data_IF_506035428777
#
_entry.id   IF_506035428777
#
_cell.length_a   1.000
_cell.length_b   1.000
_cell.length_c   1.000
_cell.angle_alpha   90.00
_cell.angle_beta   90.00
_cell.angle_gamma   90.00
#
_symmetry.space_group_name_H-M   'P 1'
#
loop_
_entity.id
_entity.type
_entity.pdbx_description
1 polymer ?
#
# COMPACT_ATOMS: atom_id res chain seq x y z
N UNK A 1 7.21 -11.30 43.63
CA UNK A 1 6.12 -10.07 43.41
C UNK A 1 5.71 -9.45 42.21
N UNK A 2 5.97 -9.99 40.75
CA UNK A 2 5.84 -9.10 40.18
C UNK A 2 4.52 -8.03 39.75
N UNK A 3 4.38 -6.85 40.02
CA UNK A 3 3.31 -5.74 40.05
C UNK A 3 2.67 -5.98 38.63
N UNK A 4 1.31 -6.63 38.88
CA UNK A 4 0.41 -6.38 37.88
C UNK A 4 0.36 -4.84 37.61
N UNK A 5 1.10 -4.94 36.28
CA UNK A 5 1.06 -3.72 35.33
C UNK A 5 -0.42 -3.67 34.52
N UNK A 6 -1.71 -3.38 35.83
CA UNK A 6 -2.74 -3.61 35.27
C UNK A 6 -3.04 -1.73 34.50
N UNK A 7 -2.96 -1.93 33.29
CA UNK A 7 -3.74 -0.42 32.46
C UNK A 7 -4.18 0.71 32.93
N UNK A 8 -3.11 1.40 32.36
CA UNK A 8 -3.11 2.83 32.61
C UNK A 8 -2.61 3.66 30.95
N UNK A 9 -3.49 2.87 30.04
CA UNK A 9 -3.92 3.72 28.43
C UNK A 9 -4.75 2.66 28.20
N UNK A 10 -6.44 3.68 28.49
CA UNK A 10 -7.73 2.96 27.30
C UNK A 10 -6.95 4.38 26.31
N UNK A 11 -7.37 3.17 25.14
CA UNK A 11 -7.03 3.82 24.10
C UNK A 11 -5.85 3.04 22.96
N UNK A 12 -6.65 2.20 22.21
CA UNK A 12 -5.92 1.49 21.08
C UNK A 12 -5.13 1.14 20.34
N UNK A 13 -3.81 2.35 21.01
CA UNK A 13 -2.71 3.25 20.16
C UNK A 13 -3.51 3.31 18.61
N UNK A 14 -4.74 3.61 18.23
CA UNK A 14 -5.40 4.02 17.50
C UNK A 14 -5.04 3.17 16.43
N UNK A 15 -4.74 1.48 16.17
CA UNK A 15 -4.82 0.45 15.44
C UNK A 15 -6.41 0.35 15.08
N UNK A 16 -6.28 -0.07 13.76
CA UNK A 16 -7.43 -0.87 12.95
C UNK A 16 -7.71 -1.47 13.38
N UNK A 17 -9.29 -2.11 13.22
CA UNK A 17 -9.50 -3.66 13.22
C UNK A 17 -8.82 -4.63 12.73
N UNK A 18 -8.24 -4.66 11.61
CA UNK A 18 -7.08 -5.73 11.10
C UNK A 18 -5.82 -5.75 11.96
N UNK A 19 -5.14 -4.31 12.34
CA UNK A 19 -3.96 -4.48 13.14
C UNK A 19 -4.56 -5.17 14.60
N UNK A 20 -5.39 -5.24 14.51
CA UNK A 20 -5.92 -5.56 16.45
C UNK A 20 -6.11 -6.75 16.13
N UNK A 21 -6.26 -7.47 15.03
CA UNK A 21 -6.59 -8.89 14.49
C UNK A 21 -5.00 -9.82 14.75
N UNK A 22 -3.98 -9.09 14.26
CA UNK A 22 -3.07 -9.37 13.28
C UNK A 22 -1.66 -9.18 14.79
N UNK A 23 -2.09 -8.30 15.89
CA UNK A 23 -1.56 -8.41 17.36
C UNK A 23 -2.08 -9.21 17.69
N UNK A 24 -3.04 -9.90 18.28
CA UNK A 24 -3.21 -11.29 18.97
C UNK A 24 -2.41 -12.26 18.39
N UNK A 25 -1.28 -12.49 17.05
CA UNK A 25 -1.19 -13.26 16.74
C UNK A 25 0.68 -12.59 16.61
N UNK A 26 0.73 -11.45 16.94
CA UNK A 26 2.29 -10.91 17.05
C UNK A 26 2.95 -11.82 18.25
N UNK A 27 4.19 -12.01 18.49
CA UNK A 27 5.21 -12.09 19.68
C UNK A 27 5.27 -11.16 20.32
N UNK A 28 5.00 -10.06 20.34
CA UNK A 28 5.43 -8.94 21.23
C UNK A 28 3.77 -7.92 21.07
N UNK A 29 3.91 -7.36 22.40
CA UNK A 29 3.00 -6.08 22.50
C UNK A 29 3.06 -5.20 21.47
N UNK A 30 2.26 -4.56 21.70
CA UNK A 30 1.73 -3.55 20.33
C UNK A 30 2.97 -2.63 20.79
N UNK A 31 3.43 -1.35 21.35
CA UNK A 31 4.38 -1.14 22.28
C UNK A 31 4.64 -0.96 23.85
N UNK A 32 5.87 -0.89 23.77
CA UNK A 32 6.58 -0.80 25.54
C UNK A 32 6.54 0.66 25.72
N UNK A 33 6.02 1.24 26.30
CA UNK A 33 6.38 2.41 27.06
C UNK A 33 7.06 2.43 28.60
N UNK A 34 8.08 3.54 28.28
CA UNK A 34 7.76 5.10 28.08
C UNK A 34 8.88 4.98 26.79
N UNK A 35 9.59 4.24 26.54
CA UNK A 35 10.41 4.54 25.05
C UNK A 35 10.04 4.44 24.04
N UNK A 36 9.12 3.16 23.82
CA UNK A 36 8.61 3.15 22.42
C UNK A 36 7.72 4.09 21.90
N UNK A 37 7.28 4.97 21.37
CA UNK A 37 6.38 5.96 20.77
C UNK A 37 5.40 5.26 19.63
N UNK A 38 5.87 4.53 19.03
CA UNK A 38 4.93 4.15 17.44
C UNK A 38 4.77 2.39 17.60
N UNK A 39 3.37 2.22 17.52
CA UNK A 39 3.16 0.51 17.80
C UNK A 39 3.80 -0.19 16.47
N UNK A 40 3.83 -1.43 16.66
CA UNK A 40 4.72 -2.49 16.11
C UNK A 40 4.12 -4.14 16.17
N UNK A 41 4.09 -4.37 14.76
CA UNK A 41 3.48 -5.74 14.36
C UNK A 41 4.12 -6.31 13.88
N UNK A 42 5.04 -7.80 14.81
CA UNK A 42 5.74 -8.41 14.05
C UNK A 42 5.30 -9.78 13.84
N UNK A 43 5.49 -10.13 12.49
CA UNK A 43 5.06 -10.80 11.40
C UNK A 43 6.45 -11.96 11.31
N UNK A 44 5.91 -13.42 11.09
CA UNK A 44 6.75 -14.38 10.49
C UNK A 44 7.90 -14.26 9.56
N UNK A 45 7.33 -13.47 8.59
CA UNK A 45 8.17 -13.12 7.15
C UNK A 45 7.52 -12.32 6.22
N UNK A 46 8.39 -12.14 5.10
CA UNK A 46 7.97 -11.13 4.03
C UNK A 46 6.70 -11.49 3.29
N UNK A 47 6.36 -12.61 3.07
CA UNK A 47 5.35 -12.95 2.33
C UNK A 47 3.73 -12.57 3.37
N UNK A 48 3.86 -13.30 4.62
CA UNK A 48 3.19 -12.52 5.64
C UNK A 48 3.19 -11.11 5.79
N UNK A 49 3.71 -10.10 5.86
CA UNK A 49 4.15 -8.78 5.78
C UNK A 49 3.16 -8.12 4.83
N UNK A 50 3.56 -8.58 3.63
CA UNK A 50 2.81 -8.00 2.13
C UNK A 50 1.09 -8.64 2.44
N UNK A 51 1.05 -9.86 2.46
CA UNK A 51 -0.48 -10.33 2.86
C UNK A 51 -1.09 -9.72 3.92
N UNK A 52 -0.60 -8.81 5.14
CA UNK A 52 -1.03 -8.07 5.97
C UNK A 52 -0.99 -6.43 5.73
N UNK A 53 -0.25 -6.23 4.97
CA UNK A 53 -0.53 -4.63 4.72
C UNK A 53 -1.39 -4.77 3.70
N UNK A 54 -1.57 -5.62 2.37
CA UNK A 54 -2.84 -5.81 1.68
C UNK A 54 -4.19 -5.92 2.30
N UNK A 55 -4.01 -6.47 3.59
CA UNK A 55 -5.81 -6.61 4.10
C UNK A 55 -5.67 -5.41 4.61
N UNK A 56 -5.16 -4.99 5.27
CA UNK A 56 -5.17 -3.49 6.01
C UNK A 56 -5.09 -2.33 5.09
N UNK A 57 -4.60 -2.70 4.26
CA UNK A 57 -5.08 -1.33 2.85
C UNK A 57 -6.26 -1.43 2.29
N UNK A 58 -6.90 -3.29 1.98
CA UNK A 58 -8.22 -3.00 1.62
C UNK A 58 -9.19 -2.28 2.92
N UNK A 59 -8.85 -2.81 3.96
CA UNK A 59 -9.75 -2.28 4.85
C UNK A 59 -10.08 -0.69 5.14
N UNK A 60 -8.76 -0.24 4.77
CA UNK A 60 -8.68 1.42 4.55
C UNK A 60 -9.31 1.95 3.61
N UNK A 61 -9.38 1.51 2.51
CA UNK A 61 -10.04 1.39 1.00
C UNK A 61 -11.31 1.31 1.37
N UNK A 62 -11.99 0.86 1.92
CA UNK A 62 -13.93 0.17 2.26
C UNK A 62 -14.08 1.68 3.20
N UNK A 63 -13.37 2.17 4.46
CA UNK A 63 -13.72 3.42 5.05
C UNK A 63 -13.67 4.51 4.83
N UNK A 64 -12.44 4.72 3.35
CA UNK A 64 -12.08 6.27 2.50
C UNK A 64 -12.24 6.11 1.26
N UNK A 65 -13.35 5.96 0.77
CA UNK A 65 -13.57 5.95 -0.67
C UNK A 65 -12.98 7.53 -1.16
N UNK A 66 -12.48 7.52 -2.55
CA UNK A 66 -11.95 9.20 -2.93
C UNK A 66 -10.72 9.56 -2.18
N UNK A 67 -10.36 8.60 -0.97
CA UNK A 67 -8.74 8.72 -0.71
C UNK A 67 -7.63 8.85 -1.34
N UNK A 68 -6.73 9.79 -0.74
CA UNK A 68 -5.81 9.97 -1.38
C UNK A 68 -4.17 8.60 -1.17
N UNK A 69 -3.93 8.33 -1.90
CA UNK A 69 -3.04 6.88 -1.90
C UNK A 69 -1.32 7.12 -2.28
N UNK A 70 -0.43 7.06 -2.03
CA UNK A 70 0.92 6.60 -2.55
C UNK A 70 1.59 6.28 -2.20
N UNK A 71 2.36 5.20 -3.38
CA UNK A 71 2.23 4.06 -3.03
C UNK A 71 3.78 3.57 -3.67
N UNK A 72 4.91 2.69 -2.30
CA UNK A 72 6.20 2.55 -2.87
C UNK A 72 6.53 1.87 -4.22
N UNK A 73 7.81 2.04 -4.83
CA UNK A 73 8.02 0.99 -5.74
C UNK A 73 9.36 0.12 -5.87
N UNK A 74 9.53 -0.45 -6.86
CA UNK A 74 10.83 -1.48 -6.44
C UNK A 74 10.26 -2.81 -5.74
N UNK A 75 11.35 -4.24 -5.24
CA UNK A 75 10.71 -5.17 -4.89
C UNK A 75 9.92 -5.51 -3.82
N UNK A 76 10.40 -4.57 -2.47
CA UNK A 76 9.98 -4.49 -1.46
C UNK A 76 8.16 -4.40 -1.15
N UNK A 77 7.55 -4.06 -2.26
CA UNK A 77 5.98 -4.17 -2.05
C UNK A 77 5.26 -5.15 -2.85
N UNK A 78 6.41 -6.17 -3.27
CA UNK A 78 6.12 -6.98 -4.39
C UNK A 78 4.77 -8.11 -3.84
N UNK A 79 5.01 -8.63 -2.72
CA UNK A 79 3.95 -9.43 -1.59
C UNK A 79 2.71 -8.36 -1.56
N UNK A 80 2.88 -7.80 -0.92
CA UNK A 80 1.91 -6.49 -0.79
C UNK A 80 0.68 -6.34 -2.48
N UNK A 81 2.06 -5.99 -3.18
CA UNK A 81 1.40 -6.19 -4.53
C UNK A 81 0.11 -7.40 -5.31
N UNK A 82 0.81 -8.27 -4.82
CA UNK A 82 0.48 -10.10 -5.38
C UNK A 82 -1.02 -10.12 -4.43
N UNK A 83 -0.97 -9.64 -3.04
CA UNK A 83 -1.81 -9.68 -2.13
C UNK A 83 -3.20 -8.87 -2.51
N UNK A 84 -2.94 -7.74 -3.16
CA UNK A 84 -4.05 -6.39 -2.98
C UNK A 84 -4.93 -7.44 -4.40
N UNK A 85 -3.82 -7.57 -5.44
CA UNK A 85 -4.21 -8.00 -6.87
C UNK A 85 -5.55 -9.57 -6.32
N UNK A 86 -4.73 -10.50 -5.83
CA UNK A 86 -5.61 -11.56 -5.36
C UNK A 86 -6.98 -11.51 -4.65
N UNK A 87 -6.99 -10.73 -3.48
CA UNK A 87 -7.83 -10.51 -3.23
C UNK A 87 -9.18 -9.51 -4.05
N UNK A 88 -8.53 -8.71 -4.91
CA UNK A 88 -9.38 -7.97 -5.73
C UNK A 88 -10.16 -9.19 -6.78
N UNK A 89 -9.02 -9.71 -7.09
CA UNK A 89 -9.80 -10.50 -8.52
C UNK A 89 -10.17 -11.74 -8.26
N UNK A 90 -10.36 -12.23 -6.65
CA UNK A 90 -11.18 -13.34 -5.80
C UNK A 90 -12.15 -12.85 -5.00
N UNK A 91 -12.64 -11.89 -4.99
CA UNK A 91 -13.29 -11.03 -3.82
C UNK A 91 -14.47 -11.75 -4.07
N UNK A 92 -15.27 -12.48 -4.49
CA UNK A 92 -16.75 -13.40 -5.20
C UNK A 92 -16.50 -14.98 -4.69
N UNK A 93 -14.98 -15.31 -4.21
CA UNK A 93 -14.84 -16.79 -3.86
C UNK A 93 -15.21 -16.63 -2.08
N UNK A 94 -16.11 -17.65 -2.27
CA UNK A 94 -16.39 -17.85 -0.32
C UNK A 94 -14.46 -18.01 0.51
N UNK A 95 -14.17 -19.32 -0.05
CA UNK A 95 -12.80 -18.93 0.99
C UNK A 95 -12.05 -17.83 0.77
N UNK A 96 -11.99 -16.84 -0.29
CA UNK A 96 -11.08 -15.72 -0.42
C UNK A 96 -12.17 -14.54 0.58
N UNK A 97 -13.28 -14.84 0.72
CA UNK A 97 -14.67 -14.02 1.65
C UNK A 97 -13.89 -14.25 2.82
N UNK A 98 -14.09 -15.45 3.25
CA UNK A 98 -13.65 -16.16 4.55
C UNK A 98 -12.44 -15.59 4.70
N UNK A 99 -11.50 -15.53 4.26
CA UNK A 99 -10.23 -14.95 4.71
C UNK A 99 -9.92 -13.36 4.77
N UNK A 100 -10.64 -12.73 4.34
CA UNK A 100 -10.43 -11.81 4.40
C UNK A 100 -11.47 -10.62 5.46
N UNK A 101 -12.92 -12.11 5.87
CA UNK A 101 -13.08 -11.37 7.18
C UNK A 101 -12.70 -11.67 8.66
N UNK A 102 -11.92 -13.02 8.40
CA UNK A 102 -11.19 -13.58 9.61
C UNK A 102 -10.17 -12.09 9.10
N UNK A 103 -9.52 -11.63 8.63
CA UNK A 103 -8.64 -10.27 8.40
C UNK A 103 -9.28 -9.33 9.19
N UNK A 104 -10.47 -8.98 9.35
CA UNK A 104 -11.08 -7.88 10.02
C UNK A 104 -11.78 -7.14 8.60
N UNK A 105 -11.56 -7.28 7.44
CA UNK A 105 -12.18 -6.70 6.29
C UNK A 105 -13.16 -7.17 6.05
N UNK A 106 -14.70 -6.19 5.42
CA UNK A 106 -15.94 -6.92 5.34
C UNK A 106 -16.03 -7.25 3.76
N UNK A 107 -16.18 -8.26 3.94
CA UNK A 107 -16.65 -9.16 2.36
C UNK A 107 -17.87 -8.39 1.75
N UNK A 108 -18.26 -8.36 2.35
CA UNK A 108 -19.86 -7.60 2.06
C UNK A 108 -19.82 -6.11 1.13
N UNK A 109 -18.67 -5.42 1.27
CA UNK A 109 -18.22 -4.26 0.88
C UNK A 109 -17.31 -4.06 -0.41
N UNK A 110 -17.27 -4.68 -1.14
CA UNK A 110 -16.08 -4.59 -2.26
C UNK A 110 -15.55 -3.07 -2.20
N UNK A 111 -14.15 -2.73 -1.96
CA UNK A 111 -13.23 -1.67 -2.04
C UNK A 111 -13.45 -0.68 -3.47
N UNK A 112 -14.11 0.55 -3.63
CA UNK A 112 -13.65 1.39 -4.58
C UNK A 112 -12.32 1.55 -5.17
N UNK A 113 -12.20 0.67 -5.77
CA UNK A 113 -10.12 1.37 -6.49
C UNK A 113 -10.18 2.20 -7.08
N UNK A 114 -11.87 2.29 -7.92
CA UNK A 114 -11.71 4.05 -9.06
C UNK A 114 -11.59 5.21 -7.92
N UNK A 115 -12.46 5.06 -6.82
CA UNK A 115 -12.50 6.36 -6.44
C UNK A 115 -11.20 7.11 -5.97
N UNK A 116 -10.11 5.74 -5.61
CA UNK A 116 -9.04 6.58 -4.98
C UNK A 116 -7.97 7.60 -5.76
N UNK A 117 -7.23 8.58 -5.30
CA UNK A 117 -6.57 9.53 -6.06
C UNK A 117 -5.07 8.50 -5.78
N UNK A 118 -4.15 9.09 -6.89
CA UNK A 118 -3.10 8.07 -6.49
C UNK A 118 -1.96 9.35 -6.79
N UNK A 119 -0.99 9.45 -6.14
CA UNK A 119 0.13 10.19 -6.33
C UNK A 119 1.26 9.86 -6.07
N UNK A 120 1.98 9.93 -7.48
CA UNK A 120 3.90 9.52 -7.14
C UNK A 120 4.59 9.90 -6.47
N UNK A 121 5.92 8.92 -5.51
CA UNK A 121 6.33 9.39 -4.79
C UNK A 121 7.74 10.01 -5.10
N UNK A 122 8.20 9.24 -6.38
CA UNK A 122 9.87 9.70 -7.00
C UNK A 122 9.81 9.00 -8.21
N UNK A 123 10.82 9.52 -9.31
CA UNK A 123 10.90 9.15 -9.98
C UNK A 123 13.11 9.62 -10.22
N UNK A 124 13.12 8.46 -11.43
CA UNK A 124 14.64 8.99 -11.79
C UNK A 124 14.46 10.40 -12.81
N UNK A 125 15.74 11.34 -12.72
CA UNK A 125 15.53 12.38 -13.40
C UNK A 125 17.12 12.39 -13.99
N UNK A 126 17.23 12.61 -15.32
CA UNK A 126 16.25 12.24 -16.16
C UNK A 126 15.76 10.77 -17.08
N UNK A 127 14.32 10.77 -17.22
CA UNK A 127 14.30 9.21 -17.17
C UNK A 127 13.24 9.21 -18.06
N UNK A 128 13.05 8.38 -19.10
CA UNK A 128 12.73 7.98 -20.16
C UNK A 128 11.20 6.99 -19.79
N UNK A 129 10.08 7.51 -19.46
CA UNK A 129 8.84 6.75 -18.77
C UNK A 129 8.32 6.20 -19.25
N UNK A 130 8.90 5.57 -20.49
CA UNK A 130 8.22 4.24 -21.37
C UNK A 130 9.41 2.96 -20.76
N UNK A 131 10.06 3.62 -20.49
CA UNK A 131 11.50 2.34 -19.94
C UNK A 131 11.12 1.54 -18.62
N UNK A 132 11.21 0.03 -18.66
CA UNK A 132 10.75 -0.92 -17.42
C UNK A 132 11.13 -0.48 -16.37
N UNK A 133 12.19 0.22 -16.33
CA UNK A 133 12.72 0.66 -14.59
C UNK A 133 12.27 1.86 -14.42
N UNK A 134 11.53 3.04 -15.11
CA UNK A 134 10.71 3.84 -14.42
C UNK A 134 9.88 3.43 -13.80
N UNK A 135 9.89 4.76 -12.75
CA UNK A 135 8.75 4.38 -11.31
C UNK A 135 7.44 4.60 -12.46
N UNK A 136 7.33 5.78 -13.13
CA UNK A 136 5.95 6.56 -14.26
C UNK A 136 5.81 4.69 -14.65
N UNK A 137 6.41 3.78 -15.52
CA UNK A 137 6.42 2.45 -16.11
C UNK A 137 5.83 1.57 -14.98
N UNK A 138 6.21 1.51 -13.83
CA UNK A 138 5.56 0.53 -12.35
C UNK A 138 5.07 0.70 -11.93
N UNK A 139 4.33 2.10 -12.02
CA UNK A 139 3.19 2.54 -11.05
C UNK A 139 1.97 2.31 -11.70
N UNK A 140 2.19 2.91 -13.31
CA UNK A 140 0.96 2.05 -14.21
C UNK A 140 1.22 0.94 -14.54
N UNK A 141 2.09 0.07 -14.91
CA UNK A 141 1.63 -0.87 -14.91
C UNK A 141 1.12 -1.71 -13.35
N UNK A 142 1.90 -1.63 -11.87
CA UNK A 142 1.29 -2.35 -10.99
C UNK A 142 0.15 -2.02 -10.22
N UNK A 143 0.11 -0.98 -10.28
CA UNK A 143 -0.78 -0.26 -9.32
C UNK A 143 -1.87 0.38 -10.03
N UNK A 144 -2.07 1.45 -11.54
CA UNK A 144 -3.21 2.16 -12.29
C UNK A 144 -3.65 0.78 -12.59
N UNK A 145 -2.94 -0.03 -13.78
CA UNK A 145 -3.66 -1.09 -13.99
C UNK A 145 -4.43 -2.41 -13.01
N UNK A 146 -2.79 -2.50 -12.34
CA UNK A 146 -2.75 -3.74 -11.72
C UNK A 146 -4.08 -3.85 -10.30
N UNK A 147 -4.40 -2.77 -9.67
CA UNK A 147 -5.42 -2.67 -9.00
C UNK A 147 -6.74 -1.90 -9.43
N UNK A 148 -6.81 -1.64 -10.73
CA UNK A 148 -8.07 -1.30 -11.51
C UNK A 148 -8.49 0.25 -10.91
N UNK A 149 -7.22 1.36 -10.57
CA UNK A 149 -7.29 2.87 -10.19
C UNK A 149 -7.87 3.47 -11.75
N UNK A 150 -8.29 5.01 -11.07
CA UNK A 150 -8.32 5.27 -12.57
C UNK A 150 -7.63 6.18 -12.91
N UNK A 151 -7.10 6.35 -14.07
CA UNK A 151 -5.55 7.33 -14.59
C UNK A 151 -6.13 8.68 -14.66
N UNK A 152 -6.79 9.03 -14.66
CA UNK A 152 -7.65 10.22 -14.99
C UNK A 152 -7.36 10.83 -13.08
N UNK A 153 -7.16 10.45 -12.47
CA UNK A 153 -7.02 10.06 -11.00
C UNK A 153 -5.62 10.17 -10.26
N UNK A 154 -4.90 9.93 -10.77
CA UNK A 154 -3.32 9.84 -11.03
C UNK A 154 -2.38 11.14 -11.01
N UNK A 155 -1.51 11.37 -10.35
CA UNK A 155 -0.64 12.31 -10.36
C UNK A 155 0.72 11.78 -10.46
N UNK A 156 0.96 11.76 -11.58
CA UNK A 156 2.23 10.90 -12.31
C UNK A 156 3.35 11.82 -12.58
N UNK A 157 4.76 11.63 -12.54
CA UNK A 157 6.03 12.69 -13.16
C UNK A 157 6.49 11.75 -14.18
N UNK A 158 5.92 12.58 -15.02
CA UNK A 158 6.61 12.17 -16.13
C UNK A 158 7.73 12.79 -17.14
N UNK A 159 9.02 12.00 -16.63
CA UNK A 159 10.29 12.58 -16.46
C UNK A 159 10.83 12.73 -17.74
N UNK A 160 10.01 12.00 -19.09
CA UNK A 160 10.22 12.27 -20.73
C UNK A 160 9.72 13.72 -20.67
N UNK A 161 9.25 14.56 -20.12
CA UNK A 161 8.20 15.95 -20.54
C UNK A 161 9.12 16.64 -19.90
N UNK A 162 8.86 16.51 -18.53
CA UNK A 162 8.82 17.40 -17.38
C UNK A 162 10.11 18.08 -17.37
N UNK A 163 10.46 19.72 -17.96
CA UNK A 163 11.39 20.57 -17.85
C UNK A 163 11.36 20.62 -19.46
N UNK A 164 10.97 20.53 -20.57
CA UNK A 164 11.09 20.23 -21.88
C UNK A 164 10.20 21.02 -22.46
N UNK A 165 11.54 22.02 -22.99
CA UNK A 165 10.03 22.21 -24.35
C UNK A 165 8.88 21.50 -25.11
N UNK A 166 8.25 21.51 -26.13
CA UNK A 166 7.41 20.79 -26.41
C UNK A 166 8.21 20.15 -27.71
N UNK A 167 9.44 20.43 -28.27
CA UNK A 167 9.70 20.13 -29.41
C UNK A 167 11.09 19.77 -29.01
N UNK A 168 12.15 19.99 -27.57
CA UNK A 168 12.90 18.71 -27.34
C UNK A 168 12.69 17.77 -26.63
N UNK A 169 13.58 16.85 -27.02
CA UNK A 169 13.31 15.32 -26.00
C UNK A 169 14.48 15.46 -25.60
N UNK A 170 14.41 14.15 -24.71
CA UNK A 170 15.80 13.77 -23.20
C UNK A 170 16.91 13.43 -24.27
N UNK A 171 17.04 12.76 -25.23
CA UNK A 171 18.42 12.54 -25.93
C UNK A 171 18.63 13.96 -26.37
N UNK A 172 18.19 15.08 -26.64
CA UNK A 172 18.70 16.28 -27.23
C UNK A 172 19.37 16.85 -26.13
N UNK A 173 18.50 16.85 -24.94
CA UNK A 173 18.73 17.89 -23.92
C UNK A 173 20.41 16.91 -23.17
N UNK A 174 20.28 15.43 -22.97
CA UNK A 174 20.93 14.69 -22.04
C UNK A 174 21.34 13.85 -23.20
N UNK A 175 22.61 13.77 -24.20
CA UNK A 175 22.64 12.59 -25.15
C UNK A 175 23.46 11.89 -24.28
N UNK A 176 23.95 12.04 -23.50
CA UNK A 176 25.35 10.81 -22.70
C UNK A 176 24.33 9.98 -21.27
N UNK A 177 23.20 10.51 -21.06
CA UNK A 177 22.48 10.17 -19.85
C UNK A 177 22.49 10.63 -18.81
#
# INVERSE_FOLDING_TARGET
MVQDVVDQSGGDYGLSKTERIALKSSKYAAIYPPTEKIPTIVVDCFPALGKLAAVRFLEWVQDHPGGVISLPTGKTPEHFIKWVQYFLKHWDVAAVQAELEQAGVDPGRRPDMRSLHFVQIDEFYPMESSRHNSFYYYVNTFYIQGFGLDPAKALLMDASRLGLHEDETLSEVWPDG
#
